data_IF_823537871496
#
_entry.id   IF_823537871496
#
_cell.length_a   1.000
_cell.length_b   1.000
_cell.length_c   1.000
_cell.angle_alpha   90.00
_cell.angle_beta   90.00
_cell.angle_gamma   90.00
#
_symmetry.space_group_name_H-M   'P 1'
#
loop_
_entity.id
_entity.type
_entity.pdbx_description
1 polymer ?
#
# COMPACT_ATOMS: atom_id res chain seq x y z
N UNK A 1 5.39 12.16 4.58
CA UNK A 1 5.97 11.62 4.50
C UNK A 1 7.78 12.18 3.73
N UNK A 2 7.74 13.33 2.84
CA UNK A 2 8.77 13.95 2.42
C UNK A 2 9.93 14.52 3.70
N UNK A 3 9.12 15.09 4.59
CA UNK A 3 10.47 15.69 5.51
C UNK A 3 10.76 14.51 6.82
N UNK A 4 9.71 13.44 6.68
CA UNK A 4 10.19 12.84 8.04
C UNK A 4 10.43 11.62 8.03
N UNK A 5 10.53 10.70 6.84
CA UNK A 5 11.52 9.44 6.48
C UNK A 5 12.97 10.26 5.18
N UNK A 6 13.28 11.07 5.66
CA UNK A 6 14.92 11.93 5.28
C UNK A 6 14.79 11.38 3.34
N UNK A 7 13.58 11.53 2.98
CA UNK A 7 13.78 11.63 1.35
C UNK A 7 14.02 12.97 1.01
N UNK A 8 15.30 12.82 0.44
CA UNK A 8 15.94 14.06 -0.21
C UNK A 8 14.92 14.51 -1.67
N UNK A 9 15.22 15.83 -2.08
CA UNK A 9 14.16 16.75 -2.72
C UNK A 9 14.17 16.10 -4.17
N UNK A 10 15.37 15.35 -4.24
CA UNK A 10 15.80 15.29 -5.46
C UNK A 10 15.62 13.66 -5.72
N UNK A 11 15.02 12.85 -5.21
CA UNK A 11 14.37 11.34 -5.36
C UNK A 11 13.34 11.53 -5.94
N UNK A 12 13.09 10.26 -7.09
CA UNK A 12 12.22 9.54 -7.55
C UNK A 12 11.22 8.70 -6.63
N UNK A 13 10.14 8.58 -6.05
CA UNK A 13 9.14 7.73 -5.32
C UNK A 13 8.30 7.20 -5.93
N UNK A 14 7.82 5.66 -6.02
CA UNK A 14 6.66 5.93 -5.83
C UNK A 14 5.84 5.13 -4.84
N UNK A 15 4.44 5.52 -5.13
CA UNK A 15 3.12 5.35 -3.87
C UNK A 15 2.25 4.18 -4.47
N UNK A 16 2.15 3.09 -3.75
CA UNK A 16 0.94 2.26 -4.69
C UNK A 16 -0.19 2.03 -3.35
N UNK A 17 -1.13 2.54 -3.69
CA UNK A 17 -2.25 2.57 -2.50
C UNK A 17 -3.04 1.77 -3.53
N UNK A 18 -2.99 0.52 -2.70
CA UNK A 18 -4.03 -0.09 -2.18
C UNK A 18 -5.68 -0.82 -1.69
N UNK A 19 -6.56 -0.34 -2.33
CA UNK A 19 -7.55 0.26 -1.80
C UNK A 19 -8.14 -1.34 -2.31
N UNK A 20 -10.08 -0.85 -1.62
CA UNK A 20 -10.63 -2.56 -2.03
C UNK A 20 -11.23 -2.59 -3.60
N UNK A 21 -11.34 -1.84 -4.39
CA UNK A 21 -11.59 -1.93 -5.41
C UNK A 21 -10.68 -1.05 -6.64
N UNK A 22 -9.81 -0.42 -6.02
CA UNK A 22 -9.02 0.04 -6.83
C UNK A 22 -7.71 0.47 -6.44
N UNK A 23 -6.44 0.37 -7.13
CA UNK A 23 -5.50 0.49 -6.90
C UNK A 23 -4.45 2.05 -7.43
N UNK A 24 -4.34 2.49 -6.88
CA UNK A 24 -3.58 4.06 -7.33
C UNK A 24 -2.37 3.90 -7.44
N UNK A 25 -0.78 3.82 -8.76
CA UNK A 25 0.29 4.15 -8.32
C UNK A 25 0.37 6.00 -8.90
N UNK A 26 1.66 6.59 -7.86
CA UNK A 26 1.69 7.44 -8.05
C UNK A 26 3.01 7.94 -8.20
N UNK A 27 3.79 8.36 -8.93
CA UNK A 27 5.04 8.90 -9.03
C UNK A 27 5.26 10.28 -7.97
N UNK A 28 5.99 10.25 -7.30
CA UNK A 28 6.44 11.81 -7.04
C UNK A 28 8.14 12.31 -7.50
N UNK A 29 8.66 12.97 -8.01
CA UNK A 29 9.94 13.77 -7.72
C UNK A 29 9.78 14.62 -7.84
N UNK A 30 11.05 15.25 -6.93
CA UNK A 30 11.41 16.06 -6.20
C UNK A 30 9.74 16.92 -5.50
N UNK A 31 9.54 16.37 -4.62
CA UNK A 31 7.82 16.26 -4.04
C UNK A 31 6.79 16.76 -5.08
N UNK A 32 6.92 16.43 -6.24
CA UNK A 32 5.68 16.72 -7.12
C UNK A 32 5.28 15.60 -7.45
N UNK A 33 3.95 15.29 -7.67
CA UNK A 33 2.93 14.34 -8.42
C UNK A 33 3.62 14.60 -10.02
N UNK A 34 4.08 13.69 -10.57
CA UNK A 34 4.64 13.73 -11.73
C UNK A 34 3.89 12.91 -12.74
N UNK A 35 3.12 11.34 -12.17
CA UNK A 35 2.15 10.60 -12.76
C UNK A 35 1.74 10.14 -11.92
N UNK A 36 0.18 9.53 -12.26
CA UNK A 36 -1.08 8.76 -12.08
C UNK A 36 -1.53 8.13 -12.45
N UNK A 37 -1.83 7.03 -11.86
CA UNK A 37 -2.69 5.73 -12.50
C UNK A 37 -3.65 4.74 -11.92
N UNK A 38 -4.61 4.50 -11.80
CA UNK A 38 -5.49 3.81 -11.43
C UNK A 38 -5.49 2.69 -11.81
N UNK A 39 -5.91 1.35 -11.36
CA UNK A 39 -5.86 0.11 -11.97
C UNK A 39 -7.25 -0.97 -10.86
N UNK A 40 -7.82 -1.25 -11.69
CA UNK A 40 -9.03 -2.25 -11.15
C UNK A 40 -8.62 -3.41 -10.71
N UNK A 41 -8.23 -3.03 -9.54
CA UNK A 41 -7.51 -3.84 -8.73
C UNK A 41 -7.68 -3.93 -7.14
N UNK A 42 -7.71 -4.48 -6.11
CA UNK A 42 -8.05 -4.62 -4.27
C UNK A 42 -8.23 -5.48 -3.85
N UNK A 43 -8.46 -5.05 -2.44
CA UNK A 43 -8.93 -6.17 -1.41
C UNK A 43 -9.86 -7.11 -1.66
N UNK A 44 -11.07 -6.95 -2.21
CA UNK A 44 -12.24 -7.26 -2.43
C UNK A 44 -12.28 -8.39 -3.40
N UNK A 45 -10.99 -8.40 -4.31
CA UNK A 45 -10.09 -9.52 -4.86
C UNK A 45 -10.04 -10.91 -3.79
N UNK A 46 -9.23 -10.20 -3.07
CA UNK A 46 -9.17 -11.28 -1.84
C UNK A 46 -9.86 -11.72 -1.10
N UNK A 47 -10.85 -10.77 -0.58
CA UNK A 47 -12.19 -11.27 -0.03
C UNK A 47 -12.89 -12.13 -0.36
N UNK A 48 -13.52 -11.87 -2.05
CA UNK A 48 -13.98 -13.09 -3.18
C UNK A 48 -13.12 -14.56 -2.69
N UNK A 49 -12.07 -14.35 -3.12
CA UNK A 49 -11.49 -15.79 -2.82
C UNK A 49 -11.62 -16.12 -1.97
N UNK A 50 -11.21 -15.56 -0.64
CA UNK A 50 -11.87 -16.24 0.65
C UNK A 50 -13.20 -16.79 0.68
N UNK A 51 -14.10 -15.71 -0.20
CA UNK A 51 -15.76 -16.46 0.14
C UNK A 51 -15.80 -17.80 -0.64
N UNK A 52 -15.22 -18.12 -1.92
CA UNK A 52 -15.41 -18.82 -2.79
C UNK A 52 -14.72 -19.62 -2.12
N UNK A 53 -13.24 -20.17 -1.80
CA UNK A 53 -12.76 -20.74 -0.95
C UNK A 53 -13.35 -21.98 0.10
N UNK A 54 -13.68 -21.04 0.82
CA UNK A 54 -13.93 -21.69 2.03
C UNK A 54 -15.38 -21.60 2.54
N UNK A 55 -16.22 -21.06 1.50
CA UNK A 55 -17.77 -20.97 1.91
C UNK A 55 -18.47 -20.25 2.86
N UNK A 56 -17.72 -18.86 2.91
CA UNK A 56 -17.66 -17.84 3.92
C UNK A 56 -18.69 -16.51 3.90
N UNK A 57 -19.07 -16.05 4.32
CA UNK A 57 -19.79 -14.76 4.34
C UNK A 57 -18.66 -13.56 4.11
N UNK A 58 -19.34 -12.43 3.21
CA UNK A 58 -17.99 -11.22 3.11
C UNK A 58 -17.68 -10.88 4.54
N UNK A 59 -18.58 -11.12 5.49
CA UNK A 59 -18.06 -10.08 6.78
C UNK A 59 -17.10 -11.08 7.76
N UNK A 60 -17.42 -12.66 7.23
CA UNK A 60 -16.16 -13.80 7.83
C UNK A 60 -14.95 -13.27 6.85
N UNK A 61 -14.48 -13.57 5.56
CA UNK A 61 -13.84 -12.86 4.74
C UNK A 61 -12.98 -11.72 4.83
N UNK A 62 -13.89 -10.85 5.14
CA UNK A 62 -13.24 -9.74 5.53
C UNK A 62 -12.40 -9.29 6.99
N UNK A 63 -12.51 -10.46 7.94
CA UNK A 63 -12.03 -10.65 8.79
C UNK A 63 -10.65 -10.94 8.98
N UNK A 64 -10.54 -12.35 7.87
CA UNK A 64 -9.30 -12.76 7.52
C UNK A 64 -8.38 -11.83 6.21
N UNK A 65 -9.46 -11.21 5.92
CA UNK A 65 -8.29 -9.96 4.75
C UNK A 65 -8.15 -8.78 5.42
N UNK A 66 -8.36 -8.97 6.85
CA UNK A 66 -7.57 -7.41 7.73
C UNK A 66 -5.93 -8.40 8.48
N UNK A 67 -5.65 -9.15 8.13
CA UNK A 67 -4.53 -10.27 8.38
C UNK A 67 -5.08 -10.72 9.76
N UNK A 68 -6.12 -11.23 9.94
CA UNK A 68 -6.51 -12.13 11.51
C UNK A 68 -5.97 -13.96 11.17
N UNK A 69 -5.62 -14.35 12.00
CA UNK A 69 -5.57 -15.61 11.71
C UNK A 69 -6.50 -16.66 10.60
N UNK A 70 -5.99 -17.25 9.50
CA UNK A 70 -6.80 -17.51 8.34
C UNK A 70 -6.88 -19.20 9.16
N UNK A 71 -7.77 -20.21 7.89
CA UNK A 71 -8.24 -21.26 7.99
C UNK A 71 -6.74 -22.10 7.26
N UNK A 72 -6.58 -23.13 7.58
CA UNK A 72 -5.67 -24.02 7.52
C UNK A 72 -5.24 -23.71 5.92
N UNK A 73 -3.83 -24.01 5.46
CA UNK A 73 -3.12 -23.40 4.08
C UNK A 73 -3.65 -21.84 3.78
N UNK A 74 -4.42 -21.14 4.96
CA UNK A 74 -4.81 -19.88 3.71
C UNK A 74 -3.60 -19.38 3.72
N UNK A 75 -2.39 -18.72 4.31
CA UNK A 75 -1.15 -18.30 3.94
C UNK A 75 -0.45 -18.71 2.57
N UNK A 76 -0.30 -20.11 2.10
CA UNK A 76 -0.15 -20.61 1.00
C UNK A 76 -0.62 -20.64 -0.35
N UNK A 77 -2.25 -20.89 0.40
CA UNK A 77 -3.15 -20.87 -0.79
C UNK A 77 -3.88 -19.51 -1.19
N UNK A 78 -4.46 -18.51 -0.27
CA UNK A 78 -5.03 -17.44 -0.98
C UNK A 78 -3.90 -16.28 -0.20
N UNK A 79 -3.19 -16.02 0.57
CA UNK A 79 -2.63 -15.03 0.83
C UNK A 79 -1.06 -14.58 0.05
N UNK A 80 -0.48 -15.41 0.10
CA UNK A 80 0.31 -15.87 -1.01
C UNK A 80 0.50 -15.56 -2.40
N UNK A 81 -0.21 -16.24 -2.84
CA UNK A 81 -1.09 -15.57 -4.52
C UNK A 81 -1.45 -14.35 -4.91
N UNK A 82 -2.61 -13.92 -3.33
CA UNK A 82 -2.26 -12.54 -3.66
C UNK A 82 -1.19 -11.62 -3.71
N UNK A 83 -0.65 -11.62 -2.86
CA UNK A 83 0.45 -11.03 -2.57
C UNK A 83 1.72 -10.81 -4.14
N UNK A 84 1.93 -11.99 -4.69
CA UNK A 84 2.02 -11.68 -6.23
C UNK A 84 1.55 -11.58 -6.87
N UNK A 85 0.48 -11.36 -6.96
CA UNK A 85 -0.94 -10.48 -7.62
C UNK A 85 -0.54 -9.06 -7.64
N UNK A 86 -0.41 -8.78 -6.47
CA UNK A 86 -0.10 -7.19 -5.75
C UNK A 86 1.31 -7.09 -6.65
N UNK A 87 2.19 -7.65 -6.47
CA UNK A 87 3.71 -7.49 -7.22
C UNK A 87 3.35 -6.94 -9.09
N UNK A 88 2.65 -8.24 -9.41
CA UNK A 88 1.94 -7.50 -10.49
C UNK A 88 1.75 -6.83 -11.06
N UNK A 89 0.63 -6.17 -10.70
CA UNK A 89 -0.05 -5.06 -10.87
C UNK A 89 0.88 -3.57 -10.61
N UNK A 90 1.79 -3.72 -9.44
CA UNK A 90 2.85 -2.69 -9.53
C UNK A 90 3.80 -2.79 -10.71
N UNK A 91 4.50 -4.12 -11.05
CA UNK A 91 5.52 -4.09 -12.24
C UNK A 91 4.74 -3.62 -13.63
N UNK A 92 3.30 -4.16 -13.61
CA UNK A 92 2.99 -3.82 -14.86
C UNK A 92 3.01 -2.41 -14.79
N UNK A 93 2.67 -1.48 -13.87
CA UNK A 93 1.84 -0.01 -13.47
C UNK A 93 3.26 0.96 -13.84
N UNK A 94 4.55 0.07 -13.11
CA UNK A 94 5.68 0.62 -13.79
C UNK A 94 6.60 0.54 -14.76
N UNK A 95 6.31 -0.34 -15.58
CA UNK A 95 6.37 -0.55 -16.77
C UNK A 95 5.81 0.71 -17.75
N UNK A 96 4.49 0.67 -17.58
CA UNK A 96 3.89 1.67 -17.88
C UNK A 96 4.48 3.39 -18.25
N UNK A 97 4.48 3.18 -16.97
CA UNK A 97 5.30 4.47 -16.52
C UNK A 97 6.53 4.97 -17.19
N UNK A 98 7.67 3.92 -17.05
CA UNK A 98 8.91 3.87 -17.58
C UNK A 98 8.53 4.20 -19.33
N UNK A 99 7.78 3.75 -19.78
CA UNK A 99 7.44 3.40 -21.27
C UNK A 99 7.26 4.86 -21.92
N UNK A 100 6.94 5.87 -21.07
CA UNK A 100 6.05 6.98 -21.11
C UNK A 100 7.26 8.18 -20.29
N UNK A 101 8.39 7.86 -19.60
CA UNK A 101 8.64 8.34 -19.07
C UNK A 101 10.66 8.67 -19.44
N UNK A 102 11.09 9.96 -19.68
CA UNK A 102 12.67 9.89 -19.73
C UNK A 102 13.63 9.33 -19.28
N UNK A 103 12.70 9.15 -17.60
CA UNK A 103 13.66 9.19 -16.13
C UNK A 103 12.96 8.44 -15.25
N UNK A 104 13.16 6.62 -15.41
CA UNK A 104 12.85 5.65 -14.81
C UNK A 104 12.91 5.31 -13.17
N UNK A 105 14.16 6.20 -12.39
CA UNK A 105 15.23 5.69 -11.39
C UNK A 105 14.00 5.94 -10.48
N UNK A 106 12.93 5.45 -10.02
CA UNK A 106 12.32 4.83 -8.93
C UNK A 106 13.44 4.22 -8.25
N UNK A 107 13.47 4.69 -6.75
CA UNK A 107 13.98 4.14 -5.66
C UNK A 107 13.58 3.54 -4.36
N UNK A 108 12.40 3.52 -4.33
CA UNK A 108 11.70 3.24 -2.74
C UNK A 108 9.84 3.21 -3.92
N UNK A 109 9.40 2.34 -3.39
CA UNK A 109 7.98 2.16 -3.11
C UNK A 109 7.32 2.09 -2.34
N UNK A 110 6.42 2.51 -2.21
CA UNK A 110 5.70 2.60 -0.72
C UNK A 110 4.39 2.43 -0.60
N UNK A 111 4.04 1.51 -0.05
CA UNK A 111 2.75 0.65 -0.04
C UNK A 111 2.20 1.70 0.75
N UNK A 112 0.34 1.96 0.86
CA UNK A 112 -0.41 2.54 1.24
C UNK A 112 -1.60 2.16 1.37
N UNK A 113 -2.84 2.18 2.01
CA UNK A 113 -4.11 1.88 1.42
C UNK A 113 -4.42 0.61 2.34
N UNK A 114 -5.54 -0.32 2.36
CA UNK A 114 -5.94 -0.90 3.29
C UNK A 114 -5.56 -2.57 3.25
N UNK A 115 -4.82 -2.28 2.26
CA UNK A 115 -4.09 -3.95 2.00
C UNK A 115 -2.39 -3.91 2.03
N UNK A 116 -2.34 -2.65 2.60
CA UNK A 116 -0.90 -2.24 2.45
C UNK A 116 0.30 -3.39 3.91
N UNK A 117 -1.19 -3.55 5.14
CA UNK A 117 -0.52 -3.75 6.30
C UNK A 117 -0.30 -5.20 6.11
N UNK A 118 -0.75 -6.41 5.21
CA UNK A 118 -0.82 -7.63 5.01
C UNK A 118 0.47 -7.71 5.70
N UNK A 119 0.81 -8.83 6.41
CA UNK A 119 2.40 -9.26 6.65
C UNK A 119 2.89 -9.71 5.67
N UNK A 120 4.04 -9.25 5.88
CA UNK A 120 5.28 -9.77 4.20
C UNK A 120 4.76 -9.33 3.15
N UNK A 121 4.02 -8.76 2.89
CA UNK A 121 3.55 -7.71 1.53
C UNK A 121 4.49 -7.12 1.52
N UNK A 122 5.35 -6.06 1.83
CA UNK A 122 6.32 -4.85 1.46
C UNK A 122 7.64 -6.16 1.13
N UNK A 123 8.12 -7.06 1.71
CA UNK A 123 9.56 -8.05 2.10
C UNK A 123 9.28 -8.86 0.37
N UNK A 124 7.88 -9.56 -0.15
CA UNK A 124 7.62 -9.78 -1.03
C UNK A 124 7.36 -8.81 -2.15
N UNK A 125 7.17 -7.62 -2.20
CA UNK A 125 7.13 -6.53 -2.98
C UNK A 125 9.12 -6.53 -3.17
N UNK A 126 9.77 -6.25 -2.58
CA UNK A 126 11.52 -5.92 -2.31
C UNK A 126 11.46 -6.95 -3.28
N UNK A 127 11.90 -7.77 -2.69
CA UNK A 127 12.47 -9.63 -3.62
C UNK A 127 11.79 -9.56 -4.70
N UNK A 128 10.87 -9.30 -4.97
CA UNK A 128 10.26 -9.64 -6.70
C UNK A 128 10.37 -8.61 -7.49
N UNK A 129 10.73 -7.72 -7.29
CA UNK A 129 10.97 -6.26 -7.93
C UNK A 129 12.33 -6.19 -8.15
N UNK A 130 12.57 -6.66 -7.08
CA UNK A 130 14.31 -5.92 -6.94
C UNK A 130 14.44 -4.73 -6.24
N UNK A 131 13.84 -3.77 -6.23
CA UNK A 131 13.49 -2.51 -5.46
C UNK A 131 13.26 -2.36 -4.10
N UNK A 132 13.84 -1.05 -3.25
CA UNK A 132 13.23 -1.20 -2.15
C UNK A 132 11.56 -0.97 -1.83
N UNK A 133 10.83 -1.35 -1.17
CA UNK A 133 9.42 -1.18 -0.88
C UNK A 133 9.17 -1.14 1.24
N UNK A 134 8.39 -0.27 1.41
CA UNK A 134 8.32 -0.67 2.50
C UNK A 134 6.69 0.53 2.79
N UNK A 135 6.05 -0.03 3.95
CA UNK A 135 5.15 0.35 3.95
C UNK A 135 5.02 2.13 4.79
N UNK A 136 4.08 2.13 4.13
CA UNK A 136 3.76 3.99 4.44
C UNK A 136 3.59 3.86 5.73
N UNK A 137 3.99 5.30 6.18
CA UNK A 137 3.57 5.22 7.77
C UNK A 137 3.90 7.24 7.77
N UNK A 138 2.27 7.50 7.45
CA UNK A 138 2.31 9.05 7.79
C UNK A 138 1.86 10.13 8.96
N UNK A 139 1.99 8.78 10.25
CA UNK A 139 1.58 9.34 11.38
C UNK A 139 3.00 9.37 12.29
N UNK A 140 4.34 8.74 11.61
CA UNK A 140 5.42 9.03 12.40
C UNK A 140 6.28 10.21 12.45
N UNK A 141 6.44 9.93 13.64
CA UNK A 141 7.17 11.41 14.22
C UNK A 141 5.77 12.35 14.69
N UNK A 142 4.93 12.46 14.80
CA UNK A 142 3.27 13.29 15.24
C UNK A 142 3.66 13.14 16.60
N UNK A 143 3.35 14.39 17.72
CA UNK A 143 2.64 14.14 18.51
C UNK A 143 1.39 13.61 19.10
N UNK A 144 0.91 12.56 19.36
CA UNK A 144 -0.48 12.45 19.54
C UNK A 144 -0.61 12.27 20.68
N UNK A 145 -2.12 13.28 20.40
CA UNK A 145 -2.78 13.58 21.90
C UNK A 145 -3.48 12.87 22.84
N UNK A 146 -3.27 12.79 24.09
CA UNK A 146 -3.58 11.92 24.86
C UNK A 146 -4.96 11.21 25.10
N UNK A 147 -6.00 11.96 24.30
CA UNK A 147 -7.62 11.51 24.12
C UNK A 147 -7.49 11.02 22.50
N UNK A 148 -6.11 10.33 22.04
CA UNK A 148 -6.64 9.88 20.55
C UNK A 148 -5.87 8.14 21.25
N UNK A 149 -6.30 7.29 20.96
CA UNK A 149 -5.52 5.80 20.91
C UNK A 149 -4.33 5.86 19.63
N UNK A 150 -3.97 5.34 20.71
CA UNK A 150 -2.35 5.69 19.68
C UNK A 150 -1.71 4.61 19.08
N UNK A 151 -2.17 3.18 19.53
CA UNK A 151 -2.57 1.80 19.30
C UNK A 151 -3.01 1.79 17.94
N UNK A 152 -3.91 1.97 17.82
CA UNK A 152 -5.38 2.08 16.72
C UNK A 152 -4.73 3.07 15.57
N UNK A 153 -4.30 4.62 16.00
CA UNK A 153 -3.56 5.16 14.95
C UNK A 153 -2.24 4.37 14.00
N UNK A 154 -1.12 3.81 14.84
CA UNK A 154 -0.40 3.03 14.17
C UNK A 154 -0.52 2.17 13.44
N UNK A 155 -1.67 0.92 14.30
CA UNK A 155 -1.94 0.07 12.90
C UNK A 155 -2.85 0.07 11.78
N UNK A 156 -3.55 1.26 11.55
CA UNK A 156 -4.27 2.04 10.68
C UNK A 156 -3.27 3.25 9.88
N UNK A 157 -2.28 3.18 10.20
CA UNK A 157 -1.33 4.49 9.49
C UNK A 157 -1.23 4.24 7.98
N UNK A 158 -1.50 3.32 7.53
CA UNK A 158 -0.62 3.11 5.86
C UNK A 158 -2.28 3.28 5.43
N UNK A 159 -3.69 3.50 6.12
CA UNK A 159 -5.13 3.90 5.56
C UNK A 159 -5.15 5.04 5.40
N UNK A 160 -4.08 6.00 6.50
CA UNK A 160 -4.24 7.41 6.76
C UNK A 160 -3.91 8.39 6.01
N UNK A 161 -3.20 7.67 4.75
CA UNK A 161 -2.44 8.93 4.08
C UNK A 161 -3.16 9.52 3.73
N UNK A 162 -4.20 9.58 3.04
CA UNK A 162 -5.32 10.45 2.50
C UNK A 162 -5.58 11.44 3.04
N UNK A 163 -6.42 10.97 3.95
CA UNK A 163 -6.56 12.00 5.61
C UNK A 163 -5.50 13.01 6.34
N UNK A 164 -4.32 12.29 6.34
CA UNK A 164 -3.28 12.95 7.21
C UNK A 164 -2.92 13.99 5.45
N UNK A 165 -3.29 13.74 4.40
CA UNK A 165 -2.73 14.85 3.12
C UNK A 165 -3.92 15.74 3.19
N UNK A 166 -5.11 15.83 3.64
CA UNK A 166 -5.33 16.81 3.32
C UNK A 166 -5.74 17.48 4.50
N UNK A 167 -5.62 16.96 6.29
CA UNK A 167 -5.11 17.80 7.11
C UNK A 167 -3.82 18.85 7.22
N UNK A 168 -3.11 18.31 6.59
CA UNK A 168 -1.80 19.34 6.31
C UNK A 168 -2.11 20.50 5.68
N UNK A 169 -3.09 20.10 4.68
CA UNK A 169 -3.31 21.78 3.96
C UNK A 169 -4.28 22.56 4.35
N UNK A 170 -4.52 22.47 5.36
CA UNK A 170 -5.16 23.75 6.79
C UNK A 170 -4.68 24.51 7.64
N UNK A 171 -2.79 23.88 7.65
CA UNK A 171 -1.76 25.26 7.79
C UNK A 171 -0.82 25.73 6.92
N UNK A 172 -0.86 25.91 5.62
CA UNK A 172 -0.08 26.08 4.77
C UNK A 172 -0.79 27.68 5.08
#
# INVERSE_FOLDING_TARGET
>A
IREREGIRSTETIGIFDIGNDLSTLLILRNGRVVYTRDHPFGGNQLTEEIMRRYDMTAEQASFFARGEPGPENFEDEVLEPFMLNVVHQISRALQFYSSTAEFSNIRTIYLSGSMASIKGLAEVVEQELGMKAAIADPVSGLEVASNVAATALKRNASNLMVAMGLAMRGFD
#
